data_IF_692132169512
#
_entry.id   IF_692132169512
#
_cell.length_a   1.000
_cell.length_b   1.000
_cell.length_c   1.000
_cell.angle_alpha   90.00
_cell.angle_beta   90.00
_cell.angle_gamma   90.00
#
_symmetry.space_group_name_H-M   'P 1'
#
loop_
_entity.id
_entity.type
_entity.pdbx_description
1 polymer ?
#
# COMPACT_ATOMS: atom_id res chain seq x y z
N UNK A 1 -0.83 4.98 21.27
CA UNK A 1 0.54 4.55 20.52
C UNK A 1 -0.78 4.08 19.21
N UNK A 2 -0.81 4.71 18.29
CA UNK A 2 -2.10 3.91 17.63
C UNK A 2 -0.53 3.20 16.16
N UNK A 3 0.26 2.20 16.36
CA UNK A 3 0.57 1.82 15.28
C UNK A 3 -0.02 1.19 14.00
N UNK A 4 -0.03 2.22 13.02
CA UNK A 4 -0.70 1.72 11.57
C UNK A 4 0.12 -0.16 11.13
N UNK A 5 -0.80 -1.01 11.34
CA UNK A 5 -0.09 -1.60 11.07
C UNK A 5 -0.28 -2.43 9.54
N UNK A 6 1.30 -2.22 8.88
CA UNK A 6 1.43 -3.10 7.75
C UNK A 6 1.47 -4.54 7.43
N UNK A 7 0.66 -4.94 6.67
CA UNK A 7 1.31 -6.83 6.18
C UNK A 7 1.79 -6.82 4.82
N UNK A 8 2.63 -7.22 4.71
CA UNK A 8 3.52 -7.42 3.75
C UNK A 8 3.28 -8.94 3.02
N UNK A 9 3.19 -8.61 1.61
CA UNK A 9 2.88 -9.68 0.48
C UNK A 9 4.31 -9.60 -0.26
N UNK A 10 4.83 -10.94 -0.78
CA UNK A 10 5.12 -10.63 -1.86
C UNK A 10 4.23 -10.89 -3.72
N UNK A 11 4.21 -10.38 -4.33
CA UNK A 11 3.06 -10.51 -5.52
C UNK A 11 4.06 -10.79 -7.06
N UNK A 12 4.07 -11.62 -7.30
CA UNK A 12 4.21 -12.43 -8.60
C UNK A 12 3.36 -12.43 -9.90
N UNK A 13 2.26 -12.50 -9.42
CA UNK A 13 1.06 -12.48 -10.12
C UNK A 13 -0.25 -12.19 -9.75
N UNK A 14 -1.49 -11.98 -10.45
CA UNK A 14 -2.65 -11.28 -9.85
C UNK A 14 -3.63 -12.24 -9.40
N UNK A 15 -2.97 -13.45 -9.05
CA UNK A 15 -4.08 -14.46 -8.31
C UNK A 15 -3.76 -14.26 -6.71
N UNK A 16 -2.15 -14.01 -6.65
CA UNK A 16 -1.35 -13.43 -5.69
C UNK A 16 -1.77 -12.15 -5.03
N UNK A 17 -2.26 -11.45 -5.57
CA UNK A 17 -2.87 -10.01 -5.57
C UNK A 17 -4.24 -10.62 -4.33
N UNK A 18 -5.18 -10.97 -5.23
CA UNK A 18 -6.12 -11.26 -5.05
C UNK A 18 -6.19 -12.35 -3.42
N UNK A 19 -5.35 -13.51 -3.59
CA UNK A 19 -5.17 -14.16 -2.65
C UNK A 19 -4.19 -13.21 -1.21
N UNK A 20 -3.89 -12.21 -1.90
CA UNK A 20 -3.10 -11.53 -0.25
C UNK A 20 -4.67 -10.37 0.25
N UNK A 21 -4.67 -10.03 -0.84
CA UNK A 21 -6.25 -8.79 -0.30
C UNK A 21 -7.29 -9.97 0.44
N UNK A 22 -7.44 -11.22 -0.36
CA UNK A 22 -8.70 -12.01 1.27
C UNK A 22 -7.81 -12.68 1.93
N UNK A 23 -6.79 -12.62 2.21
CA UNK A 23 -5.75 -13.56 3.33
C UNK A 23 -5.75 -11.82 4.57
N UNK A 24 -5.68 -10.64 4.09
CA UNK A 24 -5.85 -9.55 4.75
C UNK A 24 -6.88 -9.41 5.49
N UNK A 25 -7.92 -9.01 4.62
CA UNK A 25 -9.40 -9.30 5.24
C UNK A 25 -10.03 -10.20 6.43
N UNK A 26 -9.55 -11.73 5.85
CA UNK A 26 -9.81 -12.83 6.59
C UNK A 26 -9.14 -12.82 8.18
N UNK A 27 -8.02 -12.17 8.19
CA UNK A 27 -7.48 -11.60 9.50
C UNK A 27 -7.55 -10.25 9.84
N UNK A 28 -8.06 -9.84 9.37
CA UNK A 28 -8.37 -8.29 10.12
C UNK A 28 -9.65 -7.77 10.24
N UNK A 29 -11.02 -8.71 9.79
CA UNK A 29 -12.00 -8.73 9.26
C UNK A 29 -12.43 -7.37 8.85
N UNK A 30 -11.33 -6.62 7.52
CA UNK A 30 -11.69 -5.78 7.11
C UNK A 30 -10.84 -5.34 6.06
N UNK A 31 -11.46 -5.03 4.37
CA UNK A 31 -10.74 -5.21 3.50
C UNK A 31 -9.70 -4.01 3.74
N UNK A 32 -8.21 -4.32 3.04
CA UNK A 32 -7.08 -3.47 2.65
C UNK A 32 -7.73 -2.18 2.26
N UNK A 33 -7.16 -0.66 2.47
CA UNK A 33 -7.77 0.28 1.75
C UNK A 33 -6.50 1.38 1.32
N UNK A 34 -5.54 0.95 1.80
CA UNK A 34 -4.05 1.51 1.09
C UNK A 34 -2.89 0.32 0.39
N UNK A 35 -2.02 0.60 -0.45
CA UNK A 35 -1.33 -0.31 -0.93
C UNK A 35 0.01 0.45 -0.85
N UNK A 36 0.65 -0.03 -0.46
CA UNK A 36 2.52 0.66 -0.84
C UNK A 36 3.41 -0.30 -1.43
N UNK A 37 3.83 0.70 -2.46
CA UNK A 37 4.76 -0.51 -3.14
C UNK A 37 6.45 -0.06 -3.42
N UNK A 38 6.88 -0.98 -4.12
CA UNK A 38 8.33 -0.38 -4.61
C UNK A 38 8.07 1.12 -5.75
N UNK A 39 9.03 2.28 -5.56
CA UNK A 39 9.00 2.76 -6.61
C UNK A 39 9.41 2.18 -7.68
N UNK A 40 10.26 1.12 -7.74
CA UNK A 40 10.69 0.04 -8.84
C UNK A 40 10.14 -1.09 -9.04
N UNK A 41 8.75 -1.20 -8.44
CA UNK A 41 8.13 -1.99 -9.08
C UNK A 41 7.57 -1.93 -10.28
N UNK A 42 7.35 -3.08 -10.81
CA UNK A 42 7.35 -3.08 -12.66
C UNK A 42 5.62 -2.67 -12.82
N UNK A 43 5.90 -2.23 -14.11
CA UNK A 43 4.10 -1.58 -14.24
C UNK A 43 3.53 -2.57 -14.80
N UNK A 44 3.80 -3.53 -13.99
CA UNK A 44 2.56 -4.65 -14.66
C UNK A 44 1.69 -4.75 -12.70
N UNK A 45 2.28 -4.71 -11.77
CA UNK A 45 1.97 -5.00 -10.65
C UNK A 45 1.50 -3.64 -10.10
N UNK A 46 2.27 -2.44 -10.54
CA UNK A 46 1.25 -1.09 -10.12
C UNK A 46 -0.39 -1.58 -11.02
N UNK A 47 -0.12 -1.38 -12.21
CA UNK A 47 -1.48 -1.65 -13.30
C UNK A 47 -2.71 -2.40 -12.06
N UNK A 48 -2.19 -3.94 -11.66
CA UNK A 48 -3.18 -4.54 -11.37
C UNK A 48 -3.36 -3.93 -9.61
N UNK A 49 -2.70 -3.25 -9.19
CA UNK A 49 -2.89 -2.38 -8.03
C UNK A 49 -4.10 -1.24 -8.26
N UNK A 50 -3.70 -0.76 -9.14
CA UNK A 50 -5.22 0.30 -10.04
C UNK A 50 -6.30 -0.15 -10.59
N UNK A 51 -6.36 -1.38 -10.50
CA UNK A 51 -7.61 -1.82 -10.80
C UNK A 51 -8.74 -3.09 -9.82
N UNK A 52 -7.07 -2.83 -8.96
CA UNK A 52 -8.11 -3.22 -7.44
C UNK A 52 -9.04 -2.42 -6.94
N UNK A 53 -10.46 -2.26 -6.38
CA UNK A 53 -11.09 -1.50 -5.86
C UNK A 53 -11.13 -1.18 -4.73
N UNK A 54 -11.03 0.24 -4.49
CA UNK A 54 -10.67 0.71 -3.26
C UNK A 54 -9.21 0.80 -2.42
N UNK A 55 -8.17 0.78 -3.38
CA UNK A 55 -6.79 0.59 -2.85
C UNK A 55 -6.62 1.97 -3.55
N UNK A 56 -5.79 2.83 -2.22
CA UNK A 56 -4.84 4.14 -2.26
C UNK A 56 -4.02 3.56 -2.12
N UNK A 57 -2.77 3.72 -3.68
CA UNK A 57 -1.62 3.68 -4.06
C UNK A 57 -0.62 4.40 -3.68
N UNK A 58 0.74 4.43 -2.70
CA UNK A 58 1.60 4.77 -2.17
C UNK A 58 2.59 3.99 -2.77
N UNK A 59 3.59 5.27 -3.50
CA UNK A 59 5.50 4.40 -3.86
C UNK A 59 6.15 4.69 -2.81
N UNK A 60 7.11 3.91 -2.28
CA UNK A 60 8.01 3.96 -1.39
C UNK A 60 9.38 3.48 -1.92
N UNK A 61 10.68 4.44 -1.85
CA UNK A 61 12.01 3.79 -2.35
C UNK A 61 12.57 2.73 -1.54
N UNK A 62 12.38 2.35 -0.34
CA UNK A 62 13.13 1.31 0.57
C UNK A 62 12.13 -0.08 0.83
N UNK A 63 11.59 0.31 -0.53
CA UNK A 63 10.75 -1.76 -0.92
C UNK A 63 11.49 -2.10 -2.12
N UNK A 64 11.35 -3.77 -1.95
CA UNK A 64 11.54 -4.43 -2.72
C UNK A 64 10.47 -4.58 -4.19
N UNK A 65 10.78 -4.62 -5.04
CA UNK A 65 10.15 -4.61 -6.47
C UNK A 65 8.78 -5.83 -6.38
N UNK A 66 8.59 -6.07 -5.50
CA UNK A 66 7.41 -7.33 -5.54
C UNK A 66 6.54 -7.45 -4.34
N UNK A 67 7.19 -6.34 -3.59
CA UNK A 67 6.43 -6.04 -2.37
C UNK A 67 5.60 -5.28 -2.38
N UNK A 68 4.16 -5.77 -2.34
CA UNK A 68 2.98 -4.79 -2.06
C UNK A 68 2.76 -4.98 0.04
N UNK A 69 2.66 -4.20 0.16
CA UNK A 69 2.41 -3.50 2.09
C UNK A 69 0.83 -3.15 2.13
N UNK A 70 0.29 -3.97 2.62
CA UNK A 70 -1.41 -3.49 2.88
C UNK A 70 -1.74 -3.34 3.99
N UNK A 71 -2.07 -2.14 4.17
CA UNK A 71 -3.32 -1.77 4.87
C UNK A 71 -4.48 -1.12 4.80
N UNK A 72 -5.57 -1.43 6.15
CA UNK A 72 -7.04 -0.50 6.02
C UNK A 72 -6.71 0.45 7.01
N UNK A 73 -5.33 1.06 7.66
CA UNK A 73 -5.61 1.87 8.98
C UNK A 73 -4.59 3.25 8.14
N UNK A 74 -5.57 4.21 7.61
CA UNK A 74 -4.51 5.56 7.26
C UNK A 74 -3.69 6.35 8.52
N UNK A 75 -2.93 6.08 8.92
CA UNK A 75 -2.44 7.63 9.85
C UNK A 75 -2.34 8.34 8.86
N UNK A 76 -2.93 9.96 8.67
CA UNK A 76 -2.76 10.81 7.98
C UNK A 76 -1.02 11.18 8.30
N UNK A 77 -0.45 11.13 7.44
CA UNK A 77 0.74 11.75 7.65
C UNK A 77 0.22 13.19 7.70
N UNK A 78 0.42 14.31 9.26
CA UNK A 78 0.57 15.36 9.06
C UNK A 78 1.08 16.23 8.05
N UNK A 79 0.72 16.41 6.71
CA UNK A 79 0.95 17.21 6.01
C UNK A 79 1.47 18.38 6.54
N UNK A 80 3.34 18.25 6.83
CA UNK A 80 4.39 19.29 6.69
C UNK A 80 3.88 20.59 5.92
N UNK A 81 3.13 21.66 5.96
CA UNK A 81 3.20 22.62 5.48
C UNK A 81 4.45 23.03 5.33
N UNK A 82 5.00 22.56 3.97
CA UNK A 82 6.60 23.17 3.95
C UNK A 82 6.62 23.95 2.85
N UNK A 83 5.82 25.32 2.96
CA UNK A 83 5.94 26.56 2.33
C UNK A 83 6.48 27.34 3.64
N UNK A 84 8.01 27.92 3.79
CA UNK A 84 8.15 28.72 4.50
C UNK A 84 8.00 30.21 3.58
N UNK A 85 7.18 31.67 3.44
CA UNK A 85 8.11 32.40 3.24
C UNK A 85 8.12 33.71 4.07
N UNK A 86 9.74 34.00 4.07
CA UNK A 86 10.27 34.71 4.75
C UNK A 86 9.77 36.14 3.61
N UNK A 87 9.03 36.95 4.54
CA UNK A 87 9.18 38.87 4.15
C UNK A 87 8.93 39.53 5.08
#
# INVERSE_FOLDING_TARGET
MDRTEWRVYCIEDRDELASAIALYEKRKGVRPRYARVSEKAPAWLLALLEEADGLEIERASNLLSFDVWLTHEKKAQPQMSLFGEAG
#
